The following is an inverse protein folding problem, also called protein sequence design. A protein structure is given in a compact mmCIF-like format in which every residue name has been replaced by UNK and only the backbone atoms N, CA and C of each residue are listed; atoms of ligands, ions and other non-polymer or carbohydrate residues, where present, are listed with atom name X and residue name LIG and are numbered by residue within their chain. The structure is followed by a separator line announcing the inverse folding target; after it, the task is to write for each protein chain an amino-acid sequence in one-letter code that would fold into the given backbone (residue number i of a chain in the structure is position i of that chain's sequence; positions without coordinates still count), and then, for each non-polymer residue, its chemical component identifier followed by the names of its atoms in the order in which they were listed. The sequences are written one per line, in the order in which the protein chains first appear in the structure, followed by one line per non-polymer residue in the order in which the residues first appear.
data_IF_886842348130
#
_entry.id   IF_886842348130
#
_cell.length_a   1.000
_cell.length_b   1.000
_cell.length_c   1.000
_cell.angle_alpha   90.00
_cell.angle_beta   90.00
_cell.angle_gamma   90.00
#
_symmetry.space_group_name_H-M   'P 1'
#
loop_
_entity.id
_entity.type
_entity.pdbx_description
1 polymer ?
#
# COMPACT_ATOMS: atom_id res chain seq x y z
N UNK A 1 33.56 -13.97 29.22
CA UNK A 1 32.65 -14.13 30.41
C UNK A 1 32.23 -12.43 30.19
N UNK A 2 30.82 -11.93 30.09
CA UNK A 2 30.14 -10.42 30.22
C UNK A 2 30.09 -10.27 31.57
N UNK A 3 30.98 -9.46 31.68
CA UNK A 3 30.48 -8.37 33.14
C UNK A 3 29.09 -8.34 33.33
N UNK A 4 28.22 -8.81 34.68
CA UNK A 4 27.27 -8.43 35.09
C UNK A 4 26.44 -7.19 34.72
N UNK A 5 26.90 -6.10 34.34
CA UNK A 5 27.06 -4.95 34.93
C UNK A 5 26.38 -4.81 32.69
N UNK A 6 26.52 -5.66 31.77
CA UNK A 6 26.25 -6.00 30.22
C UNK A 6 24.84 -5.98 30.10
N UNK A 7 24.14 -6.64 30.91
CA UNK A 7 22.81 -6.51 31.07
C UNK A 7 21.99 -5.76 31.57
N UNK A 8 22.27 -4.84 31.58
CA UNK A 8 21.47 -3.74 31.43
C UNK A 8 20.02 -3.54 31.30
N UNK A 9 19.24 -3.12 31.54
CA UNK A 9 17.40 -3.28 31.17
C UNK A 9 17.25 -3.20 29.97
N UNK A 10 18.20 -2.38 29.30
CA UNK A 10 18.26 -2.37 27.34
C UNK A 10 18.33 -3.62 26.34
N UNK A 11 19.47 -4.01 27.10
CA UNK A 11 20.10 -5.23 26.71
C UNK A 11 19.00 -5.96 26.58
N UNK A 12 18.25 -6.81 28.14
CA UNK A 12 17.41 -7.56 28.60
C UNK A 12 16.13 -7.40 27.67
N UNK A 13 15.60 -6.06 27.54
CA UNK A 13 14.31 -5.74 26.86
C UNK A 13 14.35 -6.31 25.32
N UNK A 14 15.44 -5.92 24.68
CA UNK A 14 15.49 -6.17 23.24
C UNK A 14 15.65 -7.62 23.19
N UNK A 15 16.14 -8.12 23.36
CA UNK A 15 16.37 -9.54 23.69
C UNK A 15 14.91 -10.80 23.67
N UNK A 16 14.18 -10.02 24.97
CA UNK A 16 12.68 -10.57 25.26
C UNK A 16 11.74 -10.10 23.97
N UNK A 17 11.99 -8.29 23.62
CA UNK A 17 10.97 -8.32 22.72
C UNK A 17 11.35 -8.88 21.05
N UNK A 18 12.53 -9.87 20.63
CA UNK A 18 12.87 -10.30 19.53
C UNK A 18 12.09 -11.85 19.93
N UNK A 19 12.24 -12.35 21.09
CA UNK A 19 11.86 -13.49 21.20
C UNK A 19 10.23 -13.70 21.16
N UNK A 20 9.70 -12.41 21.86
CA UNK A 20 7.89 -12.00 21.43
C UNK A 20 7.45 -11.58 20.21
N UNK A 21 8.00 -10.84 19.08
CA UNK A 21 7.61 -10.72 18.14
C UNK A 21 7.89 -12.20 17.09
N UNK A 22 9.13 -13.09 17.47
CA UNK A 22 8.78 -14.19 16.77
C UNK A 22 8.08 -15.38 17.36
N UNK A 23 7.49 -15.13 18.03
CA UNK A 23 6.96 -16.17 18.88
C UNK A 23 5.24 -15.82 18.71
N UNK A 24 4.64 -14.51 18.68
CA UNK A 24 3.49 -13.66 18.59
C UNK A 24 3.17 -12.61 17.72
N UNK A 25 4.15 -12.63 16.81
CA UNK A 25 4.26 -11.73 15.84
C UNK A 25 4.32 -10.41 15.82
N UNK A 26 3.84 -9.39 14.61
CA UNK A 26 4.19 -8.20 15.46
C UNK A 26 3.61 -7.49 16.26
N UNK A 27 4.38 -6.70 17.22
CA UNK A 27 3.81 -5.75 18.43
C UNK A 27 2.25 -5.18 17.91
N UNK A 28 2.38 -4.65 16.93
CA UNK A 28 1.25 -3.93 16.27
C UNK A 28 -0.22 -4.67 16.27
N UNK A 29 -0.14 -5.36 16.15
CA UNK A 29 -1.28 -6.64 15.94
C UNK A 29 -1.75 -7.01 17.34
N UNK A 30 -1.01 -7.00 18.45
CA UNK A 30 -1.52 -7.58 19.49
C UNK A 30 -2.34 -6.21 20.15
N UNK A 31 -1.81 -4.96 19.57
CA UNK A 31 -2.65 -3.86 20.29
C UNK A 31 -3.91 -3.57 19.72
N UNK A 32 -4.83 -2.86 20.36
CA UNK A 32 -6.16 -3.26 19.92
C UNK A 32 -6.15 -1.42 19.29
N UNK A 33 -5.31 -0.88 19.18
CA UNK A 33 -4.83 0.66 18.46
C UNK A 33 -5.28 0.58 17.39
N UNK A 34 -5.11 -0.33 16.10
CA UNK A 34 -5.13 -0.53 14.49
C UNK A 34 -7.02 -1.03 14.77
N UNK A 35 -7.55 -1.97 15.43
CA UNK A 35 -8.87 -2.05 15.18
C UNK A 35 -9.83 -1.10 15.36
N UNK A 36 -9.48 -0.36 16.92
CA UNK A 36 -9.76 0.79 17.31
C UNK A 36 -10.40 1.90 16.25
N UNK A 37 -8.98 1.92 15.51
CA UNK A 37 -9.22 2.98 14.86
C UNK A 37 -10.12 2.39 13.04
N UNK A 38 -9.76 1.17 12.76
CA UNK A 38 -10.86 0.87 11.84
C UNK A 38 -11.85 0.94 12.23
N UNK A 39 -12.83 0.27 13.52
CA UNK A 39 -14.30 0.39 13.98
C UNK A 39 -14.54 1.94 13.88
N UNK A 40 -13.37 3.07 14.38
CA UNK A 40 -14.12 4.39 14.14
C UNK A 40 -14.26 4.80 13.15
N UNK A 41 -13.72 4.15 11.72
CA UNK A 41 -14.18 4.74 10.11
C UNK A 41 -15.16 4.08 10.43
N UNK A 42 -15.62 2.83 10.47
CA UNK A 42 -16.91 2.43 10.25
C UNK A 42 -17.97 2.78 10.86
N UNK A 43 -18.03 3.38 11.72
CA UNK A 43 -18.96 4.39 12.98
C UNK A 43 -19.31 5.38 12.14
N UNK A 44 -18.39 5.78 11.05
CA UNK A 44 -18.67 7.11 10.33
C UNK A 44 -19.47 6.50 8.85
N UNK A 45 -19.60 5.08 8.81
CA UNK A 45 -20.25 4.81 7.65
C UNK A 45 -21.77 4.42 7.87
N UNK A 46 -21.72 4.31 9.18
CA UNK A 46 -23.13 4.10 9.52
C UNK A 46 -24.45 5.29 9.66
N UNK A 47 -25.24 5.51 8.50
CA UNK A 47 -26.28 6.53 8.39
C UNK A 47 -27.70 6.24 8.78
N UNK A 48 -27.95 4.98 8.78
CA UNK A 48 -29.50 4.41 9.60
C UNK A 48 -28.44 2.89 10.44
N UNK A 49 -29.09 3.68 11.60
CA UNK A 49 -28.43 2.54 12.44
C UNK A 49 -29.81 0.98 12.70
N UNK A 50 -30.84 1.11 11.84
CA UNK A 50 -31.04 -0.05 12.12
C UNK A 50 -30.93 -1.17 10.54
N UNK A 51 -29.93 -0.67 9.75
CA UNK A 51 -29.19 -1.22 9.31
C UNK A 51 -27.94 -1.32 9.12
N UNK A 52 -27.22 -1.42 10.21
CA UNK A 52 -25.80 -1.03 9.91
C UNK A 52 -24.93 -1.14 8.91
N UNK A 53 -24.87 -2.80 8.84
CA UNK A 53 -24.28 -3.53 8.19
C UNK A 53 -24.29 -3.14 6.46
N UNK A 54 -25.94 -2.66 6.52
CA UNK A 54 -25.89 -2.25 4.72
C UNK A 54 -24.89 -0.91 4.47
N UNK A 55 -25.25 -0.34 5.47
CA UNK A 55 -24.63 1.40 5.29
C UNK A 55 -22.83 1.04 5.33
N UNK A 56 -22.73 0.22 5.98
CA UNK A 56 -21.20 0.06 6.12
C UNK A 56 -20.95 -0.62 4.32
N UNK A 57 -21.60 -1.53 3.95
CA UNK A 57 -21.03 -1.66 2.83
C UNK A 57 -21.05 -0.84 1.24
N UNK A 58 -22.16 -0.70 1.60
CA UNK A 58 -22.89 0.53 0.35
C UNK A 58 -21.68 1.83 0.41
N UNK A 59 -21.51 2.78 1.54
CA UNK A 59 -20.37 3.25 1.43
C UNK A 59 -18.83 2.63 0.90
N UNK A 60 -18.71 1.87 1.44
CA UNK A 60 -16.93 0.89 1.29
C UNK A 60 -16.99 0.54 -0.42
N UNK A 61 -17.92 0.13 -0.51
CA UNK A 61 -18.31 -0.04 -2.46
C UNK A 61 -18.49 1.14 -3.55
N UNK A 62 -18.76 2.31 -2.36
CA UNK A 62 -18.49 3.87 -3.28
C UNK A 62 -17.02 4.12 -3.15
N UNK A 63 -16.85 4.23 -2.14
CA UNK A 63 -15.13 4.62 -1.87
C UNK A 63 -14.61 3.42 -2.77
N UNK A 64 -13.95 2.74 -2.64
CA UNK A 64 -13.34 1.31 -3.31
C UNK A 64 -13.81 1.75 -5.14
N UNK A 65 -14.88 2.01 -5.57
CA UNK A 65 -15.75 2.56 -6.97
C UNK A 65 -14.70 3.77 -7.51
N UNK A 66 -14.48 5.05 -6.16
CA UNK A 66 -14.05 6.17 -6.63
C UNK A 66 -12.19 5.97 -7.00
N UNK A 67 -12.17 5.31 -5.87
CA UNK A 67 -10.25 4.84 -6.17
C UNK A 67 -9.93 4.30 -7.19
N UNK A 68 -10.67 3.13 -7.43
CA UNK A 68 -10.75 2.38 -9.01
C UNK A 68 -10.81 3.45 -10.26
N UNK A 69 -11.70 4.52 -10.11
CA UNK A 69 -11.80 5.45 -11.23
C UNK A 69 -10.95 6.16 -11.12
N UNK A 70 -10.41 6.99 -10.22
CA UNK A 70 -9.45 8.10 -10.21
C UNK A 70 -8.02 7.38 -10.47
N UNK A 71 -7.68 6.03 -10.26
CA UNK A 71 -6.96 4.95 -10.52
C UNK A 71 -6.59 5.05 -12.30
N UNK A 72 -7.56 4.38 -12.93
CA UNK A 72 -8.09 4.64 -14.25
C UNK A 72 -8.00 5.80 -14.95
N UNK A 73 -8.68 6.69 -14.52
CA UNK A 73 -7.80 8.29 -14.93
C UNK A 73 -6.63 8.32 -15.14
N UNK A 74 -5.91 8.32 -13.66
CA UNK A 74 -4.73 8.64 -13.73
C UNK A 74 -3.82 8.02 -14.40
N UNK A 75 -3.94 6.49 -15.13
CA UNK A 75 -3.40 5.38 -16.08
C UNK A 75 -3.80 6.15 -17.40
N UNK A 76 -4.88 6.13 -17.53
CA UNK A 76 -5.28 7.21 -19.24
C UNK A 76 -4.97 8.41 -19.09
N UNK A 77 -4.30 9.64 -18.23
CA UNK A 77 -3.68 10.71 -18.40
C UNK A 77 -2.28 10.34 -18.91
N UNK A 78 -1.34 9.30 -18.02
CA UNK A 78 -0.43 8.83 -18.53
C UNK A 78 -0.10 8.46 -19.82
N UNK A 79 -1.65 7.60 -20.32
CA UNK A 79 -1.05 6.91 -21.38
C UNK A 79 -1.41 8.07 -22.68
N UNK A 80 -2.38 8.94 -21.93
CA UNK A 80 -2.55 10.15 -22.96
C UNK A 80 -1.68 10.90 -23.45
N UNK A 81 -0.66 11.40 -22.42
CA UNK A 81 0.61 11.67 -22.65
C UNK A 81 1.94 11.24 -22.95
N UNK A 82 1.68 9.90 -23.01
CA UNK A 82 2.23 9.21 -24.10
C UNK A 82 2.20 9.07 -25.50
N UNK A 83 0.80 8.83 -26.00
CA UNK A 83 0.37 9.26 -27.09
C UNK A 83 1.00 11.07 -27.97
N UNK A 84 0.24 11.68 -27.19
CA UNK A 84 0.89 13.64 -27.37
C UNK A 84 2.46 13.39 -28.37
N UNK A 85 3.56 12.50 -27.84
CA UNK A 85 4.22 12.48 -28.35
C UNK A 85 4.60 11.15 -29.86
N UNK A 86 3.51 10.90 -30.04
CA UNK A 86 3.38 10.40 -31.48
C UNK A 86 2.91 10.25 -32.67
N UNK A 87 2.62 11.22 -32.88
CA UNK A 87 1.76 11.92 -34.54
C UNK A 87 2.78 13.30 -35.10
N UNK A 88 3.75 12.63 -35.67
CA UNK A 88 4.34 12.94 -36.82
C UNK A 88 4.83 12.05 -38.05
N UNK A 89 4.46 12.51 -39.29
CA UNK A 89 3.88 11.28 -40.39
C UNK A 89 5.64 11.12 -40.89
N UNK A 90 5.72 10.00 -41.63
CA UNK A 90 6.60 9.01 -42.11
C UNK A 90 7.49 10.17 -42.73
N UNK A 91 8.57 10.23 -42.91
CA UNK A 91 9.67 10.32 -44.34
C UNK A 91 11.15 10.64 -44.18
N UNK A 92 11.86 9.57 -44.93
CA UNK A 92 13.28 9.67 -45.55
C UNK A 92 14.30 10.01 -44.76
N UNK A 93 14.56 8.42 -44.90
CA UNK A 93 16.02 8.52 -44.69
C UNK A 93 16.90 6.90 -44.25
N UNK A 94 17.50 6.56 -45.23
CA UNK A 94 18.64 5.38 -44.61
C UNK A 94 19.37 5.63 -44.07
N UNK A 95 20.36 4.95 -43.13
CA UNK A 95 21.24 3.81 -43.17
C UNK A 95 21.38 3.15 -42.11
N UNK A 96 21.66 1.73 -42.04
CA UNK A 96 22.25 0.61 -41.52
C UNK A 96 22.90 0.77 -40.04
N UNK A 97 22.63 0.52 -38.62
CA UNK A 97 23.70 -0.28 -38.18
C UNK A 97 23.06 -1.57 -36.96
N UNK A 98 23.66 -2.45 -37.29
CA UNK A 98 22.84 -3.92 -36.48
C UNK A 98 23.65 -3.11 -34.73
N UNK A 99 22.61 -3.68 -34.24
CA UNK A 99 23.57 -4.27 -32.75
C UNK A 99 22.16 -4.70 -31.76
N UNK A 100 22.12 -5.63 -31.46
CA UNK A 100 21.72 -6.29 -30.59
C UNK A 100 20.93 -5.94 -29.28
N UNK A 101 20.19 -6.53 -28.99
CA UNK A 101 19.14 -7.22 -28.02
C UNK A 101 19.64 -8.11 -26.82
N UNK A 102 19.59 -7.21 -25.31
CA UNK A 102 19.49 -8.06 -24.59
C UNK A 102 18.32 -7.66 -23.65
N UNK A 103 17.23 -8.15 -23.22
CA UNK A 103 17.06 -8.78 -22.32
C UNK A 103 18.54 -8.79 -20.74
N UNK A 104 18.44 -7.89 -20.28
CA UNK A 104 18.45 -7.62 -18.56
C UNK A 104 17.41 -6.85 -17.92
#
# INVERSE_FOLDING_TARGET
YFPPSFFDIMVHLVVHLVREVRLCGPVYFRWMYPFERYMKVLKGYVQNRTRPEGCIAERYIAEEAVEFCIYLMLVQLECLQAKKMGVSKPLSGCTNTEEILPYI
#
